data_IF_817063262945
#
_entry.id   IF_817063262945
#
_cell.length_a   1.000
_cell.length_b   1.000
_cell.length_c   1.000
_cell.angle_alpha   90.00
_cell.angle_beta   90.00
_cell.angle_gamma   90.00
#
_symmetry.space_group_name_H-M   'P 1'
#
loop_
_entity.id
_entity.type
_entity.pdbx_description
1 polymer ?
#
# COMPACT_ATOMS: atom_id res chain seq x y z
N UNK A 1 -11.35 -31.78 -2.45
CA UNK A 1 -11.66 -30.60 -2.92
C UNK A 1 -10.95 -29.23 -3.26
N UNK A 2 -10.09 -29.12 -4.27
CA UNK A 2 -9.61 -27.86 -4.38
C UNK A 2 -10.25 -26.70 -4.30
N UNK A 3 -10.11 -26.31 -3.41
CA UNK A 3 -10.71 -24.50 -3.15
C UNK A 3 -10.61 -23.48 -4.62
N UNK A 4 -11.79 -23.64 -5.05
CA UNK A 4 -11.84 -22.71 -6.36
C UNK A 4 -11.43 -20.80 -5.81
N UNK A 5 -10.56 -20.50 -5.63
CA UNK A 5 -11.02 -19.12 -5.09
C UNK A 5 -11.82 -18.09 -5.90
N UNK A 6 -12.94 -18.14 -5.51
CA UNK A 6 -14.63 -17.60 -6.46
C UNK A 6 -14.32 -16.08 -6.07
N UNK A 7 -13.95 -15.18 -7.28
CA UNK A 7 -14.28 -14.23 -7.30
C UNK A 7 -15.54 -13.81 -6.70
N UNK A 8 -15.56 -12.74 -5.69
CA UNK A 8 -17.20 -12.20 -5.20
C UNK A 8 -17.06 -11.19 -5.00
N UNK A 9 -18.30 -10.32 -5.83
CA UNK A 9 -18.78 -9.05 -6.45
C UNK A 9 -17.94 -8.03 -5.33
N UNK A 10 -18.42 -8.43 -3.96
CA UNK A 10 -17.69 -7.48 -2.98
C UNK A 10 -16.17 -7.59 -2.77
N UNK A 11 -15.30 -8.46 -3.17
CA UNK A 11 -14.21 -8.29 -2.96
C UNK A 11 -13.28 -6.68 -3.10
N UNK A 12 -13.80 -6.14 -4.52
CA UNK A 12 -13.31 -5.21 -4.75
C UNK A 12 -13.88 -4.10 -3.78
N UNK A 13 -14.44 -4.24 -3.88
CA UNK A 13 -14.95 -2.83 -2.31
C UNK A 13 -14.56 -2.89 -1.16
N UNK A 14 -14.24 -4.50 -0.62
CA UNK A 14 -13.45 -4.44 0.64
C UNK A 14 -12.75 -4.05 0.57
N UNK A 15 -11.37 -4.61 -0.59
CA UNK A 15 -10.28 -4.16 -0.77
C UNK A 15 -10.10 -2.66 -0.98
N UNK A 16 -10.92 -1.43 -1.45
CA UNK A 16 -11.05 -0.51 -1.64
C UNK A 16 -11.21 -0.20 -0.32
N UNK A 17 -11.85 0.07 0.51
CA UNK A 17 -11.94 0.57 1.78
C UNK A 17 -11.05 0.07 2.70
N UNK A 18 -10.15 -1.01 2.88
CA UNK A 18 -8.84 -1.19 3.27
C UNK A 18 -8.22 -0.12 2.74
N UNK A 19 -8.06 0.21 1.35
CA UNK A 19 -6.65 0.42 1.19
C UNK A 19 -7.32 2.29 1.32
N UNK A 20 -8.52 2.47 1.56
CA UNK A 20 -8.78 4.02 1.25
C UNK A 20 -8.84 4.86 3.01
N UNK A 21 -9.17 3.66 3.65
CA UNK A 21 -9.38 3.95 5.36
C UNK A 21 -8.21 3.33 5.86
N UNK A 22 -7.85 2.64 5.74
CA UNK A 22 -6.73 1.94 6.58
C UNK A 22 -5.39 2.40 5.91
N UNK A 23 -4.83 2.73 5.05
CA UNK A 23 -3.48 3.10 4.30
C UNK A 23 -3.61 3.84 3.57
N UNK A 24 -5.04 5.20 3.96
CA UNK A 24 -4.36 6.47 3.45
C UNK A 24 -4.93 6.54 1.76
N UNK A 25 -5.39 5.36 1.19
CA UNK A 25 -5.66 5.44 -0.22
C UNK A 25 -4.44 5.43 -1.22
N UNK A 26 -3.37 4.95 -0.38
CA UNK A 26 -2.07 4.27 -1.25
C UNK A 26 -2.28 2.52 -1.30
N UNK A 27 -2.09 2.44 -2.33
CA UNK A 27 -2.18 1.04 -2.75
C UNK A 27 -0.83 0.58 -2.93
N UNK A 28 0.40 1.18 -2.71
CA UNK A 28 1.87 0.56 -2.71
C UNK A 28 1.70 0.36 -0.76
N UNK A 29 1.02 0.90 -0.05
CA UNK A 29 0.94 1.09 1.70
C UNK A 29 0.53 -0.24 2.04
N UNK A 30 -0.55 -0.52 0.99
CA UNK A 30 -1.36 -1.39 1.08
C UNK A 30 -1.01 -2.73 1.07
N UNK A 31 -0.16 -2.80 -0.05
CA UNK A 31 0.81 -3.72 -0.60
C UNK A 31 2.14 -4.07 0.67
N UNK A 32 2.62 -3.56 1.32
CA UNK A 32 3.35 -3.45 1.84
C UNK A 32 3.06 -4.14 3.28
N UNK A 33 2.19 -3.99 3.74
CA UNK A 33 1.23 -3.59 5.35
C UNK A 33 0.65 -5.46 4.78
N UNK A 34 -0.14 -5.70 4.26
CA UNK A 34 -0.36 -6.91 3.62
C UNK A 34 0.71 -7.84 3.26
N UNK A 35 1.61 -7.68 2.71
CA UNK A 35 3.13 -8.20 2.76
C UNK A 35 2.38 -9.01 1.18
N UNK A 36 1.85 -8.26 0.02
CA UNK A 36 1.96 -8.95 -0.95
C UNK A 36 2.01 -7.96 -1.88
N UNK A 37 2.36 -7.85 -3.26
CA UNK A 37 2.36 -7.20 -4.52
C UNK A 37 1.54 -5.97 -4.98
N UNK A 38 2.08 -4.82 -5.26
CA UNK A 38 0.82 -3.88 -5.33
C UNK A 38 0.25 -3.67 -6.40
N UNK A 39 0.52 -4.76 -7.46
CA UNK A 39 -0.12 -5.27 -8.70
C UNK A 39 -1.14 -6.62 -8.20
N UNK A 40 -0.93 -7.48 -7.12
CA UNK A 40 -1.83 -8.09 -6.97
C UNK A 40 -2.97 -7.33 -6.00
N UNK A 41 -2.77 -6.43 -4.93
CA UNK A 41 -3.84 -5.43 -4.93
C UNK A 41 -3.95 -4.60 -5.50
N UNK A 42 -3.82 -4.00 -7.01
CA UNK A 42 -4.61 -3.27 -7.82
C UNK A 42 -5.66 -4.55 -8.69
N UNK A 43 -4.90 -5.80 -8.63
CA UNK A 43 -5.81 -6.42 -9.49
C UNK A 43 -6.75 -6.90 -8.60
N UNK A 44 -6.91 -6.97 -7.13
CA UNK A 44 -8.05 -7.30 -6.29
C UNK A 44 -9.38 -6.07 -6.67
N UNK A 45 -8.69 -4.98 -6.69
CA UNK A 45 -9.44 -3.56 -6.99
C UNK A 45 -10.02 -3.42 -8.71
N UNK A 46 -9.47 -3.99 -9.16
CA UNK A 46 -9.87 -4.37 -10.65
C UNK A 46 -11.28 -5.07 -10.90
N UNK A 47 -11.22 -6.21 -9.70
CA UNK A 47 -12.16 -7.16 -9.86
C UNK A 47 -11.44 -8.54 -10.22
N UNK A 48 -10.29 -8.49 -10.97
CA UNK A 48 -9.47 -9.87 -12.06
C UNK A 48 -9.44 -10.92 -11.20
N UNK A 49 -8.69 -10.71 -9.48
CA UNK A 49 -8.02 -11.15 -8.74
C UNK A 49 -9.34 -11.05 -7.17
N UNK A 50 -9.72 -12.19 -6.49
CA UNK A 50 -9.96 -13.08 -5.79
C UNK A 50 -9.39 -12.42 -4.30
N UNK A 51 -10.75 -11.75 -3.58
CA UNK A 51 -9.76 -11.48 -1.97
C UNK A 51 -9.51 -12.76 -1.22
N UNK A 52 -9.69 -13.73 -1.30
CA UNK A 52 -9.55 -15.01 -0.62
C UNK A 52 -8.52 -14.98 0.14
N UNK A 53 -7.65 -15.53 -1.37
CA UNK A 53 -6.02 -15.84 -0.81
C UNK A 53 -5.55 -14.66 -0.13
N UNK A 54 -6.08 -13.15 -0.02
CA UNK A 54 -5.65 -12.85 1.30
C UNK A 54 -5.97 -12.16 2.52
N UNK A 55 -7.05 -12.96 2.69
CA UNK A 55 -7.88 -12.88 3.57
C UNK A 55 -6.81 -13.02 5.12
N UNK A 56 -6.17 -14.27 5.15
CA UNK A 56 -5.20 -14.24 6.22
C UNK A 56 -4.37 -12.96 6.87
N UNK A 57 -3.58 -12.55 5.44
CA UNK A 57 -2.47 -11.42 5.65
C UNK A 57 -3.30 -10.50 6.05
N UNK A 58 -4.62 -10.12 5.47
CA UNK A 58 -5.50 -8.93 5.71
C UNK A 58 -5.34 -8.99 7.10
N UNK A 59 -6.09 -10.24 7.94
CA UNK A 59 -6.31 -10.35 9.37
C UNK A 59 -5.06 -10.12 10.39
N UNK A 60 -4.03 -10.85 9.81
CA UNK A 60 -2.64 -10.58 10.44
C UNK A 60 -2.41 -8.89 10.14
N UNK A 61 -2.45 -8.40 9.38
CA UNK A 61 -2.03 -6.76 9.18
C UNK A 61 -3.27 -5.80 9.64
N UNK A 62 -4.56 -6.45 9.79
CA UNK A 62 -5.48 -5.61 10.69
C UNK A 62 -6.51 -6.32 11.47
N UNK A 63 -5.71 -6.55 13.00
CA UNK A 63 -6.09 -8.23 13.91
C UNK A 63 -7.98 -7.36 14.40
N UNK A 64 -7.94 -5.95 13.86
CA UNK A 64 -9.12 -5.45 14.45
C UNK A 64 -10.31 -5.18 13.62
N UNK A 65 -9.80 -5.78 12.42
CA UNK A 65 -11.18 -6.09 11.51
C UNK A 65 -12.46 -6.60 11.96
N UNK A 66 -13.52 -6.25 11.18
CA UNK A 66 -14.50 -6.82 11.22
C UNK A 66 -15.04 -8.06 10.62
N UNK A 67 -14.86 -9.58 10.69
CA UNK A 67 -15.30 -10.55 10.14
C UNK A 67 -16.10 -10.07 9.31
N UNK A 68 -17.24 -10.04 9.70
CA UNK A 68 -18.79 -9.83 9.00
C UNK A 68 -18.65 -8.51 8.03
N UNK A 69 -17.72 -7.63 8.08
CA UNK A 69 -17.66 -7.17 6.81
C UNK A 69 -16.64 -7.45 5.85
N UNK A 70 -15.26 -8.20 6.53
CA UNK A 70 -14.68 -8.94 5.23
C UNK A 70 -15.52 -10.11 4.88
N UNK A 71 -16.86 -10.87 5.15
CA UNK A 71 -17.44 -11.53 4.67
C UNK A 71 -18.62 -10.91 3.68
N UNK A 72 -19.39 -9.80 3.54
CA UNK A 72 -20.00 -8.98 3.52
C UNK A 72 -20.13 -7.72 2.02
N UNK A 73 -18.95 -7.35 2.97
CA UNK A 73 -18.28 -5.88 2.07
C UNK A 73 -19.29 -5.01 2.50
N UNK A 74 -20.14 -4.86 3.13
CA UNK A 74 -21.30 -4.04 3.64
C UNK A 74 -20.54 -4.19 5.55
N UNK A 75 -21.34 -2.59 6.01
CA UNK A 75 -21.05 -2.51 7.71
C UNK A 75 -20.01 -1.45 7.84
N UNK A 76 -19.48 -1.62 9.56
CA UNK A 76 -18.25 -0.86 9.23
C UNK A 76 -17.32 -1.62 9.64
N UNK A 77 -16.58 -1.46 8.64
CA UNK A 77 -15.13 -1.99 8.37
C UNK A 77 -14.28 -2.80 10.05
N UNK A 78 -14.75 -2.34 11.00
CA UNK A 78 -14.04 -2.16 12.34
C UNK A 78 -12.62 -1.13 12.49
N UNK A 79 -11.98 -0.83 13.61
CA UNK A 79 -10.74 -0.74 13.75
C UNK A 79 -9.99 -0.97 12.44
N UNK A 80 -9.20 -0.52 11.44
CA UNK A 80 -8.24 -0.75 10.25
C UNK A 80 -6.86 0.09 10.85
N UNK A 81 -6.59 0.39 12.04
CA UNK A 81 -4.82 0.08 12.59
C UNK A 81 -4.15 -0.73 12.09
N UNK A 82 -3.18 -0.53 11.14
CA UNK A 82 -1.77 -1.74 10.93
C UNK A 82 -1.34 -1.85 11.98
N UNK A 83 -1.27 -3.25 12.39
CA UNK A 83 -0.55 -3.77 13.46
C UNK A 83 0.81 -3.35 13.14
N UNK A 84 1.36 -2.64 13.67
CA UNK A 84 3.07 -2.12 13.57
C UNK A 84 4.02 -3.15 14.10
N UNK A 85 3.85 -4.39 12.85
CA UNK A 85 5.29 -4.87 13.33
C UNK A 85 6.72 -4.63 12.98
N UNK A 86 7.47 -5.16 13.61
CA UNK A 86 9.27 -4.49 13.20
C UNK A 86 9.39 -4.27 11.98
N UNK A 87 9.07 -5.51 10.89
CA UNK A 87 9.39 -6.03 9.55
C UNK A 87 8.38 -4.88 9.18
N UNK A 88 7.31 -4.73 9.03
CA UNK A 88 6.07 -3.68 8.68
C UNK A 88 7.17 -2.28 8.60
N UNK A 89 6.96 -2.16 9.48
CA UNK A 89 7.56 -0.71 9.94
C UNK A 89 8.97 -0.53 9.00
N UNK A 90 10.19 -1.49 8.91
CA UNK A 90 11.39 -1.55 8.55
C UNK A 90 11.12 -1.08 7.05
N UNK A 91 10.04 -1.80 6.59
CA UNK A 91 9.43 -2.00 5.16
C UNK A 91 9.14 -0.51 4.54
N UNK A 92 8.02 0.34 5.55
CA UNK A 92 7.97 1.57 5.64
C UNK A 92 8.97 2.61 5.29
N UNK A 93 9.35 2.48 6.26
CA UNK A 93 10.60 3.36 6.45
C UNK A 93 11.71 3.44 5.46
N UNK A 94 12.30 2.31 5.18
CA UNK A 94 13.19 1.84 3.88
C UNK A 94 12.57 2.32 2.71
N UNK A 95 11.44 2.36 2.12
CA UNK A 95 11.19 2.78 1.64
C UNK A 95 10.66 4.23 1.27
N UNK A 96 10.48 5.55 2.26
CA UNK A 96 10.54 6.60 2.79
C UNK A 96 11.75 7.06 1.96
N UNK A 97 13.19 6.79 3.11
CA UNK A 97 14.08 6.66 3.04
C UNK A 97 14.58 6.80 1.43
N UNK A 98 14.36 5.66 0.88
CA UNK A 98 14.90 5.68 -0.68
C UNK A 98 14.17 6.72 -1.34
N UNK A 99 12.60 7.52 -0.66
CA UNK A 99 12.32 8.43 -2.02
C UNK A 99 12.90 9.59 -1.48
N UNK A 100 13.41 9.41 -0.23
CA UNK A 100 14.35 10.97 0.21
C UNK A 100 15.66 11.22 -0.11
N UNK A 101 16.01 9.94 -0.13
CA UNK A 101 17.19 9.98 -0.87
C UNK A 101 17.37 10.76 -2.38
N UNK A 102 16.30 9.66 -3.00
CA UNK A 102 16.15 10.40 -4.22
C UNK A 102 15.99 11.81 -4.76
N UNK A 103 15.11 12.25 -3.72
CA UNK A 103 14.66 13.56 -3.89
C UNK A 103 15.94 14.59 -3.62
N UNK A 104 16.61 14.19 -2.50
CA UNK A 104 17.66 15.03 -1.88
C UNK A 104 18.89 15.33 -3.19
N UNK A 105 18.90 13.61 -3.83
CA UNK A 105 19.82 13.70 -4.99
C UNK A 105 19.68 14.44 -6.18
N UNK A 106 18.45 14.53 -6.71
CA UNK A 106 18.09 15.72 -7.92
C UNK A 106 17.96 16.89 -7.56
N UNK A 107 17.46 17.32 -6.49
CA UNK A 107 17.91 18.42 -6.22
C UNK A 107 19.08 19.46 -5.94
N UNK A 108 19.86 18.52 -5.74
CA UNK A 108 21.62 18.57 -5.34
C UNK A 108 21.99 19.09 -6.76
N UNK A 109 21.70 17.91 -8.05
CA UNK A 109 22.07 17.90 -8.78
C UNK A 109 21.62 19.48 -9.96
N UNK A 110 20.48 19.72 -9.80
CA UNK A 110 20.08 21.14 -10.21
C UNK A 110 20.32 22.39 -9.60
N UNK A 111 21.39 22.08 -8.17
CA UNK A 111 22.08 22.93 -7.64
C UNK A 111 23.56 23.67 -8.37
N UNK A 112 23.98 22.27 -8.49
CA UNK A 112 24.56 21.97 -9.27
C UNK A 112 24.87 22.80 -11.24
N UNK A 113 23.71 22.43 -11.76
CA UNK A 113 23.75 23.02 -12.53
C UNK A 113 23.53 24.56 -12.85
N UNK A 114 22.55 25.03 -11.24
CA UNK A 114 22.56 26.71 -11.29
C UNK A 114 23.75 27.28 -11.21
N UNK A 115 24.55 26.44 -10.27
CA UNK A 115 25.62 27.35 -10.19
C UNK A 115 26.91 26.95 -11.19
N UNK A 116 26.71 26.13 -12.13
CA UNK A 116 27.41 26.33 -13.19
C UNK A 116 27.41 27.43 -14.35
N UNK A 117 25.94 27.51 -14.61
CA UNK A 117 25.27 28.64 -15.23
C UNK A 117 25.29 30.11 -14.39
N UNK A 118 25.19 29.97 -13.33
CA UNK A 118 25.70 31.51 -12.41
C UNK A 118 27.28 31.58 -12.78
N UNK A 119 28.34 31.10 -12.57
CA UNK A 119 29.66 30.69 -12.42
C UNK A 119 30.02 31.44 -14.02
N UNK A 120 29.64 30.72 -14.92
CA UNK A 120 29.50 31.42 -16.51
C UNK A 120 29.50 32.73 -16.94
N UNK A 121 27.99 33.05 -16.12
CA UNK A 121 27.80 34.33 -16.37
C UNK A 121 28.43 35.74 -15.21
N UNK A 122 29.14 35.10 -14.55
CA UNK A 122 30.06 35.93 -14.11
C UNK A 122 31.64 36.39 -14.72
N UNK A 123 31.57 36.20 -15.77
CA UNK A 123 32.56 36.83 -16.02
C UNK A 123 32.61 38.39 -16.47
#
# INVERSE_FOLDING_TARGET
MPKVNKLRPQDAQIMRIIVDVGCGGSVKLASLLIGTYSSSVSSVLSGKYALDPYLGKIRKAFPLIDEKFLETGEGNPGYLSAVQTKEALDAVIREKDEQIARLTREMEMQRKIIEMLLSKDVK
#
